data_IF_905725293983
#
_entry.id   IF_905725293983
#
_cell.length_a   1.000
_cell.length_b   1.000
_cell.length_c   1.000
_cell.angle_alpha   90.00
_cell.angle_beta   90.00
_cell.angle_gamma   90.00
#
_symmetry.space_group_name_H-M   'P 1'
#
loop_
_entity.id
_entity.type
_entity.pdbx_description
1 polymer ?
#
# COMPACT_ATOMS: atom_id res chain seq x y z
N UNK A 1 17.10 -5.01 -8.11
CA UNK A 1 15.74 -4.39 -7.73
C UNK A 1 16.18 -2.74 -7.16
N UNK A 2 15.21 -1.99 -7.65
CA UNK A 2 14.96 -0.70 -7.04
C UNK A 2 14.89 -0.75 -5.13
N UNK A 3 15.53 0.59 -4.74
CA UNK A 3 14.85 0.79 -3.16
C UNK A 3 13.56 0.84 -2.78
N UNK A 4 12.89 1.31 -3.88
CA UNK A 4 11.41 1.24 -3.82
C UNK A 4 11.19 -0.07 -3.54
N UNK A 5 11.44 -0.86 -4.75
CA UNK A 5 10.73 -2.60 -4.43
C UNK A 5 11.36 -3.29 -2.98
N UNK A 6 12.56 -2.61 -2.49
CA UNK A 6 13.14 -3.14 -1.53
C UNK A 6 12.07 -3.02 -0.13
N UNK A 7 11.87 -1.36 -0.13
CA UNK A 7 10.71 -1.00 0.68
C UNK A 7 9.31 -1.28 0.63
N UNK A 8 8.64 -2.09 -0.87
CA UNK A 8 7.64 -2.49 -0.41
C UNK A 8 7.98 -3.96 0.46
N UNK A 9 9.01 -4.74 -0.47
CA UNK A 9 9.27 -6.22 -0.19
C UNK A 9 8.87 -6.12 1.69
N UNK A 10 10.26 -5.50 2.45
CA UNK A 10 9.68 -5.22 3.43
C UNK A 10 8.41 -4.77 4.40
N UNK A 11 7.75 -4.01 3.72
CA UNK A 11 6.12 -3.58 4.26
C UNK A 11 5.65 -5.63 4.07
N UNK A 12 5.52 -5.78 3.54
CA UNK A 12 5.08 -6.78 3.14
C UNK A 12 5.67 -8.35 3.61
N UNK A 13 7.03 -8.73 4.16
CA UNK A 13 7.26 -9.10 5.05
C UNK A 13 6.94 -9.19 6.34
N UNK A 14 6.47 -7.68 6.72
CA UNK A 14 6.26 -7.05 8.04
C UNK A 14 4.50 -7.31 8.17
N UNK A 15 3.60 -6.89 7.52
CA UNK A 15 2.49 -7.12 7.44
C UNK A 15 2.45 -8.87 7.21
N UNK A 16 3.15 -9.60 6.71
CA UNK A 16 3.29 -11.20 7.01
C UNK A 16 3.29 -11.67 8.38
N UNK A 17 4.21 -10.76 8.95
CA UNK A 17 4.34 -11.06 10.11
C UNK A 17 3.18 -10.61 11.34
N UNK A 18 2.21 -10.07 10.96
CA UNK A 18 1.27 -9.21 11.54
C UNK A 18 1.21 -8.33 12.42
N UNK A 19 2.93 -7.76 11.95
CA UNK A 19 2.75 -6.00 12.34
C UNK A 19 2.22 -5.10 12.22
N UNK A 20 1.63 -4.18 13.38
CA UNK A 20 1.08 -2.84 13.19
C UNK A 20 1.42 -2.16 12.11
N UNK A 21 0.49 -1.98 11.22
CA UNK A 21 0.41 -0.80 10.06
C UNK A 21 1.24 0.40 10.44
N UNK A 22 1.19 0.98 11.43
CA UNK A 22 1.77 2.09 12.02
C UNK A 22 2.72 1.90 12.45
N UNK A 23 3.47 0.72 13.21
CA UNK A 23 4.79 0.94 13.27
C UNK A 23 5.62 0.26 12.21
N UNK A 24 5.02 -0.42 11.06
CA UNK A 24 5.82 -0.27 9.59
C UNK A 24 5.97 0.67 8.80
N UNK A 25 4.79 1.31 8.92
CA UNK A 25 5.17 3.04 8.51
C UNK A 25 6.21 3.83 8.62
N UNK A 26 6.41 3.94 10.53
CA UNK A 26 7.38 4.32 10.71
C UNK A 26 8.67 3.90 10.91
N UNK A 27 8.80 2.72 10.84
CA UNK A 27 10.13 1.76 10.47
C UNK A 27 10.63 1.78 9.12
N UNK A 28 10.18 1.61 8.29
CA UNK A 28 10.28 1.73 6.76
C UNK A 28 10.21 2.89 6.25
N UNK A 29 9.73 4.34 6.82
CA UNK A 29 9.77 5.84 6.45
C UNK A 29 8.74 5.70 5.04
N UNK A 30 7.34 5.52 5.29
CA UNK A 30 6.71 5.34 4.31
C UNK A 30 5.62 5.90 5.22
N UNK A 31 4.66 6.63 4.29
CA UNK A 31 2.85 6.96 4.88
C UNK A 31 2.43 5.62 5.25
N UNK A 32 1.73 5.53 6.50
CA UNK A 32 0.66 4.91 6.88
C UNK A 32 -0.72 4.29 5.71
N UNK A 33 -0.65 5.11 4.49
CA UNK A 33 -1.59 4.94 3.58
C UNK A 33 -1.10 4.27 2.47
N UNK A 34 0.40 4.02 2.30
CA UNK A 34 1.17 3.14 1.45
C UNK A 34 1.08 1.82 2.15
N UNK A 35 1.46 1.52 3.34
CA UNK A 35 1.62 0.59 4.20
C UNK A 35 -0.50 -0.62 4.33
N UNK A 36 -1.23 0.63 4.38
CA UNK A 36 -2.72 -0.09 3.83
C UNK A 36 -2.87 -0.09 3.04
N UNK A 37 -2.37 0.68 1.44
CA UNK A 37 -2.51 0.51 0.32
C UNK A 37 -2.05 -1.25 0.18
N UNK A 38 -0.44 -1.71 0.22
CA UNK A 38 0.08 -3.00 0.40
C UNK A 38 -0.43 -4.02 1.20
N UNK A 39 -1.21 -4.15 2.36
CA UNK A 39 -2.00 -4.43 3.27
C UNK A 39 -3.09 -5.10 1.77
N UNK A 40 -4.20 -3.73 1.57
CA UNK A 40 -5.24 -4.02 0.76
C UNK A 40 -5.05 -5.32 -0.35
N UNK A 41 -3.40 -4.48 -1.18
CA UNK A 41 -3.33 -5.27 -2.09
C UNK A 41 -2.87 -7.11 -2.03
N UNK A 42 -2.24 -7.27 -0.73
CA UNK A 42 -1.81 -8.59 -0.04
C UNK A 42 -3.20 -9.30 0.17
N UNK A 43 -4.36 -8.72 0.67
CA UNK A 43 -5.59 -10.04 0.93
C UNK A 43 -6.26 -10.14 -0.32
N UNK A 44 -5.89 -10.10 -1.13
CA UNK A 44 -7.26 -10.18 -2.38
C UNK A 44 -7.23 -9.04 -3.33
N UNK A 45 -6.85 -9.22 -4.31
CA UNK A 45 -7.91 -8.68 -5.41
C UNK A 45 -9.78 -8.46 -4.83
N UNK A 46 -10.29 -7.63 -4.48
CA UNK A 46 -11.00 -7.23 -4.75
C UNK A 46 -10.97 -6.60 -6.17
N UNK A 47 -11.38 -6.68 -7.10
CA UNK A 47 -11.44 -5.82 -8.45
C UNK A 47 -12.66 -4.79 -7.81
N UNK A 48 -12.14 -3.60 -7.17
CA UNK A 48 -12.78 -2.38 -7.36
C UNK A 48 -12.19 -2.43 -8.84
N UNK A 49 -13.79 -2.73 -9.43
CA UNK A 49 -13.71 -2.78 -10.83
C UNK A 49 -13.43 -0.44 -10.95
N UNK A 50 -12.75 -0.89 -11.55
CA UNK A 50 -12.72 1.04 -11.84
C UNK A 50 -13.33 1.00 -12.90
N UNK A 51 -14.37 1.38 -12.69
CA UNK A 51 -15.82 1.67 -13.58
C UNK A 51 -14.67 2.89 -14.29
N UNK A 52 -14.35 2.99 -15.53
CA UNK A 52 -13.99 4.14 -16.44
C UNK A 52 -14.34 5.12 -16.55
N UNK A 53 -14.33 5.89 -15.23
CA UNK A 53 -15.15 7.19 -15.00
C UNK A 53 -15.39 7.85 -13.75
N UNK A 54 -14.18 7.90 -13.13
CA UNK A 54 -13.97 8.89 -11.96
C UNK A 54 -12.49 9.53 -12.13
N UNK A 55 -12.31 9.82 -13.07
CA UNK A 55 -11.75 11.10 -13.14
C UNK A 55 -12.02 12.00 -12.61
N UNK A 56 -11.57 12.04 -10.56
CA UNK A 56 -11.64 13.32 -10.12
C UNK A 56 -10.94 14.29 -10.56
N UNK A 57 -10.95 14.99 -11.53
CA UNK A 57 -10.54 16.37 -11.81
C UNK A 57 -10.83 17.48 -12.33
N UNK A 58 -11.92 17.59 -11.62
CA UNK A 58 -12.60 18.61 -12.47
C UNK A 58 -11.89 19.60 -11.18
N UNK A 59 -10.87 19.75 -11.27
CA UNK A 59 -10.45 21.80 -10.63
C UNK A 59 -10.23 22.10 -12.24
N UNK A 60 -11.03 22.64 -12.89
CA UNK A 60 -11.30 24.20 -13.00
C UNK A 60 -12.44 24.30 -14.26
#
# INVERSE_FOLDING_TARGET
>A
MSEQEKKRQRAVDLLRAQVDPKVIATQIIVSSATVYNIRKAMEGMDPISRKPGTGGHNKK
#
